data_IF_409874369648
#
_entry.id   IF_409874369648
#
_cell.length_a   1.000
_cell.length_b   1.000
_cell.length_c   1.000
_cell.angle_alpha   90.00
_cell.angle_beta   90.00
_cell.angle_gamma   90.00
#
_symmetry.space_group_name_H-M   'P 1'
#
loop_
_entity.id
_entity.type
_entity.pdbx_description
1 polymer ?
#
# COMPACT_ATOMS: atom_id res chain seq x y z
N UNK A 1 10.54 25.37 21.15
CA UNK A 1 11.49 26.61 21.03
C UNK A 1 11.20 26.63 19.61
N UNK A 2 11.60 28.16 19.05
CA UNK A 2 11.39 28.21 17.79
C UNK A 2 12.42 27.60 16.78
N UNK A 3 12.15 26.92 15.74
CA UNK A 3 13.13 26.25 14.76
C UNK A 3 13.82 27.52 13.68
N UNK A 4 15.07 27.85 13.22
CA UNK A 4 15.71 28.64 12.45
C UNK A 4 16.24 27.19 11.58
N UNK A 5 16.03 28.04 9.85
CA UNK A 5 16.01 27.00 8.60
C UNK A 5 17.89 27.80 8.26
N UNK A 6 18.78 27.55 8.20
CA UNK A 6 19.93 28.33 7.36
C UNK A 6 20.84 27.66 6.61
N UNK A 7 21.45 29.11 6.11
CA UNK A 7 22.17 28.73 5.14
C UNK A 7 23.90 28.89 5.32
N UNK A 8 24.29 28.43 5.40
CA UNK A 8 26.29 28.41 5.96
C UNK A 8 27.21 27.68 4.94
N UNK A 9 28.61 28.14 5.08
CA UNK A 9 29.41 27.78 4.73
C UNK A 9 30.57 26.78 5.76
N UNK A 10 30.00 25.76 6.00
CA UNK A 10 31.31 24.92 6.51
C UNK A 10 33.00 25.25 6.82
N UNK A 11 33.55 25.58 7.20
CA UNK A 11 35.52 25.47 7.16
C UNK A 11 36.05 24.56 6.18
N UNK A 12 35.36 23.81 5.41
CA UNK A 12 35.67 23.25 4.21
C UNK A 12 35.51 23.91 3.11
N UNK A 13 34.74 25.64 3.10
CA UNK A 13 34.54 26.05 2.38
C UNK A 13 32.86 25.34 1.26
N UNK A 14 32.23 24.58 1.86
CA UNK A 14 31.28 23.63 1.36
C UNK A 14 29.97 24.49 1.72
N UNK A 15 28.99 24.05 0.99
CA UNK A 15 27.64 25.27 1.49
C UNK A 15 26.33 24.22 2.11
N UNK A 16 26.24 24.36 3.48
CA UNK A 16 25.85 23.49 3.76
C UNK A 16 24.37 24.09 4.43
N UNK A 17 22.87 23.60 4.02
CA UNK A 17 21.59 24.20 4.82
C UNK A 17 21.33 22.77 5.64
N UNK A 18 20.60 23.37 7.13
CA UNK A 18 20.05 22.37 7.40
C UNK A 18 19.13 23.79 8.70
N UNK A 19 18.90 22.96 9.93
CA UNK A 19 17.73 23.96 10.97
C UNK A 19 18.37 23.56 12.09
N UNK A 20 18.19 24.56 12.85
CA UNK A 20 18.64 24.99 14.37
C UNK A 20 17.65 25.60 15.35
N UNK A 21 16.83 24.37 16.22
CA UNK A 21 16.30 24.90 17.53
C UNK A 21 16.79 26.12 17.75
N UNK A 22 16.65 27.52 18.30
CA UNK A 22 17.31 28.36 19.60
C UNK A 22 15.75 29.17 19.97
N UNK A 23 16.15 29.78 20.76
CA UNK A 23 15.44 31.04 22.03
C UNK A 23 15.25 31.99 20.87
N UNK A 24 16.35 32.61 20.54
CA UNK A 24 15.94 33.76 19.63
C UNK A 24 17.07 33.25 18.33
N UNK A 25 16.45 34.34 16.71
CA UNK A 25 17.84 34.76 16.02
C UNK A 25 18.98 34.27 16.56
N UNK A 26 19.24 35.50 17.28
CA UNK A 26 20.50 35.88 18.05
C UNK A 26 21.20 34.82 18.43
N UNK A 27 20.59 33.87 18.74
CA UNK A 27 21.30 32.78 19.80
C UNK A 27 21.56 31.89 18.43
N UNK A 28 20.71 31.34 17.71
CA UNK A 28 21.19 30.56 16.66
C UNK A 28 22.31 31.15 15.86
N UNK A 29 22.46 32.80 15.41
CA UNK A 29 23.79 32.91 14.92
C UNK A 29 24.71 32.76 15.70
N UNK A 30 24.59 32.99 17.48
CA UNK A 30 25.96 33.22 17.81
C UNK A 30 26.28 31.58 18.02
N UNK A 31 25.66 30.39 18.30
CA UNK A 31 25.67 29.32 18.13
C UNK A 31 26.31 28.08 16.69
N UNK A 32 25.84 28.82 15.15
CA UNK A 32 26.36 28.81 14.27
C UNK A 32 28.02 29.36 14.18
N UNK A 33 27.90 30.69 14.78
CA UNK A 33 29.17 31.09 14.52
C UNK A 33 30.52 30.41 15.36
N UNK A 34 30.01 29.73 16.69
CA UNK A 34 30.49 29.33 17.70
C UNK A 34 31.43 27.92 17.17
N UNK A 35 30.00 27.31 16.03
CA UNK A 35 30.50 26.06 15.65
C UNK A 35 31.38 26.02 14.38
N UNK A 36 31.89 27.35 14.18
CA UNK A 36 32.79 28.13 12.76
C UNK A 36 32.22 27.93 11.77
N UNK A 37 30.80 28.18 11.53
CA UNK A 37 29.75 28.52 10.25
C UNK A 37 30.02 30.08 10.08
N UNK A 38 30.33 29.85 8.67
CA UNK A 38 29.72 31.36 7.85
C UNK A 38 28.72 31.43 7.64
N UNK A 39 27.49 32.42 8.25
CA UNK A 39 26.24 32.67 7.95
C UNK A 39 26.20 33.05 6.38
N UNK A 40 25.37 32.74 5.73
CA UNK A 40 24.91 33.50 4.38
C UNK A 40 23.25 33.86 4.24
N UNK A 41 22.77 32.93 5.14
CA UNK A 41 21.28 33.36 5.01
C UNK A 41 20.48 32.44 6.07
N UNK A 42 19.72 33.18 7.20
CA UNK A 42 19.16 32.46 8.36
C UNK A 42 17.53 32.87 8.42
N UNK A 43 16.73 32.11 8.58
CA UNK A 43 15.26 32.50 8.31
C UNK A 43 14.29 31.67 9.77
N UNK A 44 13.15 32.40 10.49
CA UNK A 44 12.44 31.66 11.14
C UNK A 44 11.43 30.79 10.34
N UNK A 45 11.40 29.29 10.67
CA UNK A 45 10.55 28.12 10.13
C UNK A 45 9.36 29.03 10.77
N UNK A 46 8.46 29.56 9.49
CA UNK A 46 6.93 30.00 9.60
C UNK A 46 6.14 28.37 9.52
N UNK A 47 5.07 28.59 10.07
CA UNK A 47 4.41 27.37 9.94
C UNK A 47 4.05 26.64 8.68
N UNK A 48 4.09 27.54 7.60
CA UNK A 48 4.26 27.10 6.34
C UNK A 48 5.20 26.21 5.56
N UNK A 49 7.12 26.93 6.14
CA UNK A 49 7.75 26.17 5.69
C UNK A 49 8.12 24.84 7.01
N UNK A 50 7.44 24.41 7.75
CA UNK A 50 7.41 22.64 8.74
C UNK A 50 7.33 22.26 7.53
N UNK A 51 8.70 20.80 7.46
CA UNK A 51 8.07 19.68 6.45
C UNK A 51 6.91 19.33 6.91
N UNK A 52 5.64 19.05 6.56
CA UNK A 52 4.71 18.60 6.84
C UNK A 52 4.80 17.18 6.57
N UNK A 53 5.12 16.40 7.48
CA UNK A 53 5.25 15.16 8.11
C UNK A 53 4.00 14.84 7.73
N UNK A 54 3.62 14.66 6.48
CA UNK A 54 2.40 13.74 6.11
C UNK A 54 2.70 12.01 6.80
N UNK A 55 1.60 11.77 7.99
CA UNK A 55 1.97 11.02 8.52
C UNK A 55 2.36 9.53 7.71
N UNK A 56 1.77 9.19 6.54
CA UNK A 56 1.78 8.77 5.32
C UNK A 56 2.32 8.49 4.64
N UNK A 57 3.30 9.81 4.16
CA UNK A 57 4.23 9.51 3.28
C UNK A 57 5.37 9.06 3.71
N UNK A 58 6.19 8.27 3.38
CA UNK A 58 7.86 7.74 3.83
C UNK A 58 7.94 6.38 4.75
N UNK A 59 6.39 5.87 4.68
CA UNK A 59 6.93 4.49 5.19
C UNK A 59 7.64 3.71 4.36
N UNK A 60 8.98 2.85 5.02
CA UNK A 60 9.46 1.70 4.15
C UNK A 60 8.30 0.87 3.49
N UNK A 61 8.55 0.89 2.24
CA UNK A 61 7.65 -0.42 1.53
C UNK A 61 8.34 -1.80 1.44
N UNK A 62 8.11 -2.60 0.88
CA UNK A 62 8.67 -3.80 1.28
C UNK A 62 9.59 -4.40 0.06
N UNK A 63 9.79 -3.31 -0.68
CA UNK A 63 11.17 -2.75 -1.10
C UNK A 63 11.90 -2.46 -0.82
N UNK A 64 12.03 -1.91 0.24
CA UNK A 64 12.46 -0.65 0.89
C UNK A 64 13.34 -1.96 1.68
N UNK A 65 12.51 -2.84 2.42
CA UNK A 65 13.11 -3.81 3.19
C UNK A 65 13.82 -4.74 2.95
N UNK A 66 13.72 -5.43 1.67
CA UNK A 66 13.86 -6.65 0.51
C UNK A 66 15.41 -5.96 0.17
N UNK A 67 15.70 -4.71 -0.09
CA UNK A 67 16.87 -4.24 -0.09
C UNK A 67 17.93 -4.13 0.76
N UNK A 68 16.91 -3.41 1.93
CA UNK A 68 17.97 -3.77 3.42
C UNK A 68 18.34 -4.73 3.60
N UNK A 69 17.51 -5.81 3.60
CA UNK A 69 18.09 -7.18 4.23
C UNK A 69 19.00 -8.18 3.40
N UNK A 70 19.10 -7.51 1.80
CA UNK A 70 19.64 -8.09 0.92
C UNK A 70 21.26 -7.43 1.24
N UNK A 71 21.07 -6.25 1.54
CA UNK A 71 22.20 -5.30 1.34
C UNK A 71 23.15 -5.58 2.93
N UNK A 72 22.20 -5.88 3.91
CA UNK A 72 22.75 -6.47 5.22
C UNK A 72 23.37 -7.87 5.44
N UNK A 73 22.71 -8.65 4.71
CA UNK A 73 23.32 -10.28 4.10
C UNK A 73 24.66 -9.99 3.33
N UNK A 74 24.46 -9.36 2.34
CA UNK A 74 25.94 -9.17 1.32
C UNK A 74 26.85 -8.61 2.22
N UNK A 75 27.15 -7.27 3.40
CA UNK A 75 27.91 -7.12 3.95
C UNK A 75 28.59 -7.90 5.14
N UNK A 76 27.41 -8.59 5.74
CA UNK A 76 27.45 -9.37 7.08
C UNK A 76 28.49 -11.00 6.38
N UNK A 77 28.00 -11.65 5.19
CA UNK A 77 28.89 -12.44 4.83
C UNK A 77 30.56 -11.95 4.31
N UNK A 78 30.77 -10.76 3.70
CA UNK A 78 32.12 -10.42 4.33
C UNK A 78 33.01 -9.83 5.39
N UNK A 79 32.45 -10.80 6.69
CA UNK A 79 32.98 -10.52 7.99
C UNK A 79 32.87 -9.19 8.55
N UNK A 80 32.34 -8.25 8.19
CA UNK A 80 31.80 -6.74 8.62
C UNK A 80 30.95 -7.05 10.12
N UNK A 81 31.31 -6.55 10.98
CA UNK A 81 30.45 -6.21 12.36
C UNK A 81 29.27 -5.96 12.02
N UNK A 82 28.23 -6.19 12.74
CA UNK A 82 26.87 -5.93 12.89
C UNK A 82 26.85 -4.45 13.10
N UNK A 83 27.42 -3.74 13.76
CA UNK A 83 27.61 -2.28 14.17
C UNK A 83 28.32 -1.52 12.67
N UNK A 84 29.35 -2.04 11.94
CA UNK A 84 29.36 -1.78 10.57
C UNK A 84 28.37 -1.68 9.32
N UNK A 85 28.00 -2.85 9.28
CA UNK A 85 27.07 -3.07 8.84
C UNK A 85 25.80 -1.91 8.99
N UNK A 86 25.46 -1.66 10.18
CA UNK A 86 23.97 -0.71 10.31
C UNK A 86 24.90 0.89 9.65
N UNK A 87 25.97 0.99 9.94
CA UNK A 87 26.64 2.11 9.70
C UNK A 87 26.69 2.69 8.52
N UNK A 88 27.20 1.75 7.46
CA UNK A 88 27.24 1.36 5.96
C UNK A 88 25.84 1.81 5.11
N UNK A 89 24.70 1.31 5.87
CA UNK A 89 23.33 0.89 5.22
C UNK A 89 23.00 2.30 6.04
N UNK A 90 23.00 3.27 6.90
CA UNK A 90 22.54 4.59 7.45
C UNK A 90 22.98 5.54 6.56
N UNK A 91 24.22 5.48 5.87
CA UNK A 91 24.63 6.33 4.79
C UNK A 91 23.87 6.22 3.21
N UNK A 92 23.24 4.77 3.29
CA UNK A 92 22.68 3.99 1.68
C UNK A 92 21.63 4.34 1.62
N UNK A 93 20.94 4.10 2.93
CA UNK A 93 19.50 3.66 2.35
C UNK A 93 18.66 5.16 1.84
N UNK A 94 17.74 5.28 0.97
CA UNK A 94 17.05 6.17 0.38
C UNK A 94 16.01 6.46 1.51
N UNK A 95 15.23 5.93 1.62
CA UNK A 95 14.23 6.17 2.72
C UNK A 95 14.46 7.03 3.74
N UNK A 96 14.26 8.02 4.37
CA UNK A 96 14.26 9.50 5.04
C UNK A 96 14.20 8.35 6.70
N UNK A 97 12.52 7.85 6.76
CA UNK A 97 12.81 7.33 8.25
C UNK A 97 13.66 6.00 8.44
N UNK A 98 13.45 4.95 7.30
CA UNK A 98 14.65 4.19 7.50
C UNK A 98 15.80 4.51 7.85
N UNK A 99 15.93 4.89 7.07
CA UNK A 99 17.58 5.40 7.55
C UNK A 99 17.74 6.18 9.23
N UNK A 100 16.95 6.78 9.28
CA UNK A 100 17.17 7.61 10.83
C UNK A 100 16.99 6.41 11.87
N UNK A 101 15.83 5.49 11.53
CA UNK A 101 15.88 3.67 12.60
C UNK A 101 17.31 3.04 12.14
N UNK A 102 18.26 2.85 11.31
CA UNK A 102 19.24 2.42 11.46
C UNK A 102 20.55 3.18 12.14
N UNK A 103 20.30 4.25 11.46
CA UNK A 103 21.34 5.33 12.57
C UNK A 103 21.12 5.22 14.50
N UNK A 104 19.93 4.99 14.19
CA UNK A 104 19.66 4.81 15.99
C UNK A 104 20.01 3.38 16.37
N UNK A 105 19.68 2.36 15.53
CA UNK A 105 20.00 0.97 15.97
C UNK A 105 21.20 0.91 16.05
N UNK A 106 22.59 1.30 14.80
CA UNK A 106 23.72 2.11 15.25
C UNK A 106 24.33 1.96 16.30
N UNK A 107 23.80 3.06 17.16
CA UNK A 107 24.06 3.78 18.31
C UNK A 107 23.68 2.61 19.23
N UNK A 108 22.70 2.53 19.22
CA UNK A 108 22.25 0.89 20.35
C UNK A 108 23.10 0.14 20.46
N UNK A 109 23.19 -0.65 19.34
CA UNK A 109 24.53 -2.01 18.74
C UNK A 109 25.53 -1.36 19.22
N UNK A 110 26.49 -0.41 19.41
CA UNK A 110 27.27 -0.04 19.65
C UNK A 110 27.71 0.24 21.29
N UNK A 111 26.31 0.37 22.07
CA UNK A 111 26.42 0.33 23.43
C UNK A 111 26.15 -1.38 24.01
N UNK A 112 25.92 -2.01 23.18
CA UNK A 112 25.90 -3.32 23.30
C UNK A 112 24.72 -4.02 23.61
N UNK A 113 23.49 -3.46 23.37
CA UNK A 113 22.35 -4.07 22.93
C UNK A 113 21.91 -4.74 21.80
N UNK A 114 21.01 -5.84 21.87
CA UNK A 114 20.85 -6.37 21.18
C UNK A 114 20.13 -5.86 19.50
N UNK A 115 20.60 -6.19 18.89
CA UNK A 115 19.97 -5.96 17.43
C UNK A 115 18.36 -5.61 17.02
N UNK A 116 17.76 -7.02 17.82
CA UNK A 116 16.17 -7.03 17.59
C UNK A 116 15.81 -6.32 18.95
N UNK A 117 16.24 -6.30 19.86
CA UNK A 117 15.72 -5.01 20.92
C UNK A 117 15.73 -3.94 20.32
N UNK A 118 16.84 -3.24 19.73
CA UNK A 118 16.50 -1.94 18.88
C UNK A 118 16.16 -1.92 18.13
N UNK A 119 15.58 -2.78 16.85
CA UNK A 119 14.64 -3.20 15.87
C UNK A 119 13.18 -3.07 16.90
N UNK A 120 12.70 -3.33 17.68
CA UNK A 120 11.42 -3.46 18.74
C UNK A 120 11.14 -1.78 18.98
N UNK A 121 12.00 -0.91 18.84
CA UNK A 121 11.69 0.23 19.65
C UNK A 121 11.00 1.24 18.34
N UNK A 122 11.47 0.89 17.31
CA UNK A 122 11.05 1.24 15.76
C UNK A 122 9.59 0.74 14.68
N UNK A 123 8.71 0.44 15.82
CA UNK A 123 7.87 -0.80 15.02
C UNK A 123 6.52 -0.06 14.00
N UNK A 124 7.10 0.87 13.51
CA UNK A 124 6.37 1.60 12.58
C UNK A 124 7.37 1.65 11.07
N UNK A 125 8.23 1.34 11.47
CA UNK A 125 9.45 1.13 10.71
C UNK A 125 9.51 -0.69 10.61
N UNK A 126 10.03 -1.17 11.19
CA UNK A 126 10.20 -2.73 11.20
C UNK A 126 9.01 -3.83 11.23
N UNK A 127 8.70 -4.52 10.39
CA UNK A 127 7.36 -5.28 10.62
C UNK A 127 7.88 -6.74 11.64
N UNK A 128 6.78 -6.69 12.51
CA UNK A 128 6.92 -7.90 13.99
C UNK A 128 7.57 -9.00 13.11
N UNK A 129 7.49 -9.74 12.07
CA UNK A 129 8.53 -10.86 11.71
C UNK A 129 9.47 -10.62 11.33
N UNK A 130 10.21 -9.62 10.91
CA UNK A 130 11.85 -9.23 10.65
C UNK A 130 12.33 -9.58 12.10
N UNK A 131 11.88 -8.40 13.11
CA UNK A 131 12.30 -8.13 14.00
C UNK A 131 12.35 -9.39 14.87
N UNK A 132 11.10 -10.85 15.13
CA UNK A 132 11.27 -12.06 15.37
C UNK A 132 12.12 -13.25 14.65
N UNK A 133 12.33 -13.04 13.65
CA UNK A 133 13.72 -13.61 12.66
C UNK A 133 14.67 -12.92 12.98
N UNK A 134 14.95 -11.63 13.07
CA UNK A 134 16.23 -10.67 13.93
C UNK A 134 16.51 -12.26 14.98
N UNK A 135 15.55 -11.77 16.14
CA UNK A 135 15.65 -11.81 17.15
C UNK A 135 16.06 -13.20 17.65
N UNK A 136 15.50 -14.35 16.91
CA UNK A 136 15.64 -15.87 16.26
C UNK A 136 17.22 -16.11 15.91
N UNK A 137 17.34 -15.12 14.84
CA UNK A 137 19.00 -15.48 14.20
C UNK A 137 19.88 -15.02 15.27
N UNK A 138 19.86 -13.76 15.93
CA UNK A 138 20.41 -13.36 17.09
C UNK A 138 20.96 -14.65 18.34
N UNK A 139 19.80 -15.37 18.77
CA UNK A 139 19.62 -16.31 19.68
C UNK A 139 20.90 -17.06 19.18
N UNK A 140 20.62 -17.89 18.23
CA UNK A 140 21.10 -19.00 17.46
C UNK A 140 22.44 -18.83 16.68
N UNK A 141 23.00 -17.29 16.65
CA UNK A 141 24.32 -16.88 16.01
C UNK A 141 24.30 -16.92 14.73
N UNK A 142 23.06 -17.20 13.94
CA UNK A 142 22.66 -17.16 12.55
C UNK A 142 21.61 -16.15 11.72
N UNK A 143 22.66 -14.92 12.11
CA UNK A 143 21.80 -13.88 11.79
C UNK A 143 21.63 -13.61 10.43
N UNK A 144 22.69 -14.52 9.26
CA UNK A 144 22.64 -13.88 7.93
C UNK A 144 21.80 -14.73 7.21
N UNK A 145 21.16 -15.73 7.70
CA UNK A 145 20.41 -16.49 7.07
C UNK A 145 18.46 -16.19 7.56
N UNK A 146 18.71 -15.27 9.23
CA UNK A 146 17.85 -14.98 9.14
C UNK A 146 17.24 -13.68 8.24
N UNK A 147 18.54 -12.92 7.94
CA UNK A 147 17.98 -11.96 7.03
C UNK A 147 18.08 -12.12 5.62
N UNK A 148 18.41 -13.28 5.33
CA UNK A 148 18.74 -13.42 4.02
C UNK A 148 16.94 -14.74 3.69
N UNK A 149 16.51 -14.99 4.68
CA UNK A 149 14.48 -15.45 4.22
C UNK A 149 13.62 -14.47 4.38
N UNK A 150 14.11 -13.11 5.34
CA UNK A 150 13.44 -12.00 5.20
C UNK A 150 13.38 -11.02 3.48
N UNK A 151 14.98 -10.84 3.44
CA UNK A 151 15.15 -10.86 1.92
C UNK A 151 14.12 -11.64 0.87
N UNK A 152 14.27 -13.30 1.19
CA UNK A 152 13.15 -13.58 0.27
C UNK A 152 11.86 -13.56 0.30
N UNK A 153 11.14 -13.44 1.38
CA UNK A 153 10.04 -12.78 2.05
C UNK A 153 9.74 -11.30 1.17
N UNK A 154 10.41 -10.38 1.91
CA UNK A 154 10.21 -9.15 1.01
C UNK A 154 9.81 -9.25 -0.36
N UNK A 155 11.06 -9.87 -1.29
CA UNK A 155 10.97 -10.28 -2.50
C UNK A 155 9.70 -10.32 -3.30
N UNK A 156 9.22 -11.80 -2.86
CA UNK A 156 7.97 -12.06 -2.60
C UNK A 156 6.49 -11.28 -2.65
N UNK A 157 6.74 -10.65 -1.96
CA UNK A 157 5.72 -9.55 -1.12
C UNK A 157 5.31 -8.65 -2.00
N UNK A 158 7.08 -8.32 -2.77
CA UNK A 158 7.49 -6.85 -3.65
C UNK A 158 6.49 -7.25 -4.64
N UNK A 159 6.79 -7.96 -5.47
CA UNK A 159 6.79 -9.13 -6.60
C UNK A 159 5.49 -9.11 -7.05
N UNK A 160 4.35 -9.13 -5.82
CA UNK A 160 2.84 -9.85 -6.06
C UNK A 160 2.37 -8.15 -6.47
N UNK A 161 3.02 -7.32 -5.19
CA UNK A 161 2.45 -6.12 -5.39
C UNK A 161 2.57 -5.21 -6.79
N UNK A 162 3.90 -5.75 -7.21
CA UNK A 162 4.20 -4.51 -8.42
C UNK A 162 3.63 -5.32 -9.44
N UNK A 163 3.31 -6.17 -9.58
CA UNK A 163 2.41 -6.74 -10.23
C UNK A 163 0.94 -6.30 -10.58
N UNK A 164 0.48 -6.03 -9.82
CA UNK A 164 -0.99 -5.37 -9.49
C UNK A 164 -0.89 -4.31 -9.70
N UNK A 165 -0.21 -3.38 -9.62
CA UNK A 165 0.34 -1.62 -9.86
C UNK A 165 0.62 -1.80 -11.25
N UNK A 166 1.61 -2.30 -11.90
CA UNK A 166 1.96 -2.19 -13.12
C UNK A 166 1.10 -2.89 -14.52
N UNK A 167 0.00 -3.83 -13.83
CA UNK A 167 -1.17 -3.97 -14.69
C UNK A 167 -2.56 -2.92 -14.73
N UNK A 168 -2.54 -2.18 -13.27
CA UNK A 168 -3.32 -1.25 -13.05
C UNK A 168 -2.90 -0.15 -13.54
N UNK A 169 -1.79 0.12 -14.57
CA UNK A 169 -1.66 1.14 -15.21
C UNK A 169 -2.36 1.42 -16.59
N UNK A 170 -2.82 0.44 -17.15
CA UNK A 170 -3.17 0.38 -18.61
C UNK A 170 -4.91 0.90 -18.32
N UNK A 171 -5.57 0.01 -17.16
CA UNK A 171 -7.56 0.85 -17.00
C UNK A 171 -6.94 2.45 -16.25
N UNK A 172 -6.06 2.92 -15.42
CA UNK A 172 -6.03 4.09 -15.32
C UNK A 172 -5.95 4.84 -16.17
N UNK A 173 -4.98 4.73 -17.76
CA UNK A 173 -4.86 5.74 -18.73
C UNK A 173 -5.92 5.64 -19.16
N UNK A 174 -6.97 4.75 -19.59
CA UNK A 174 -7.98 4.78 -19.85
C UNK A 174 -9.61 5.19 -19.64
N UNK A 175 -9.34 5.36 -18.35
CA UNK A 175 -10.30 5.96 -17.42
C UNK A 175 -9.83 7.39 -17.82
N UNK A 176 -8.38 8.37 -17.24
CA UNK A 176 -8.24 9.43 -17.54
C UNK A 176 -8.64 9.60 -18.98
N UNK A 177 -8.05 9.14 -19.94
CA UNK A 177 -8.57 9.45 -21.46
C UNK A 177 -10.53 9.55 -21.69
N UNK A 178 -10.89 8.88 -21.01
CA UNK A 178 -12.52 9.21 -20.51
C UNK A 178 -12.73 10.16 -19.93
N UNK A 179 -12.62 10.40 -19.08
CA UNK A 179 -12.78 11.39 -18.31
C UNK A 179 -12.30 12.84 -19.07
N UNK A 180 -11.03 12.79 -19.85
CA UNK A 180 -10.83 14.34 -20.68
C UNK A 180 -11.80 14.13 -21.47
N UNK A 181 -12.65 13.08 -22.73
CA UNK A 181 -12.91 13.20 -23.60
C UNK A 181 -14.56 13.68 -22.96
N UNK A 182 -14.75 12.97 -21.39
CA UNK A 182 -16.43 13.38 -21.21
C UNK A 182 -15.92 14.73 -21.08
N UNK A 183 -15.06 15.70 -20.07
CA UNK A 183 -15.15 17.11 -20.10
C UNK A 183 -14.93 17.90 -21.42
N UNK A 184 -14.25 17.43 -22.39
CA UNK A 184 -14.18 17.91 -23.61
C UNK A 184 -15.81 18.29 -24.41
N UNK A 185 -16.62 16.76 -24.32
CA UNK A 185 -18.06 16.85 -24.81
C UNK A 185 -18.68 17.71 -24.25
N UNK A 186 -18.71 17.61 -22.48
CA UNK A 186 -19.90 18.81 -21.84
C UNK A 186 -19.53 19.69 -21.52
N UNK A 187 -17.97 20.48 -22.00
CA UNK A 187 -17.62 22.08 -21.71
C UNK A 187 -18.03 22.58 -23.40
N UNK A 188 -17.80 22.19 -24.25
CA UNK A 188 -17.13 22.50 -25.44
C UNK A 188 -17.96 21.97 -26.37
N UNK A 189 -18.09 20.62 -27.25
CA UNK A 189 -19.30 20.26 -27.58
C UNK A 189 -20.79 20.26 -27.46
N UNK A 190 -21.03 19.44 -26.47
CA UNK A 190 -22.70 19.73 -25.94
C UNK A 190 -23.13 21.26 -26.31
N UNK A 191 -23.06 21.94 -25.74
CA UNK A 191 -23.13 23.53 -25.89
C UNK A 191 -23.44 23.98 -27.25
N UNK A 192 -22.22 24.47 -28.03
CA UNK A 192 -21.77 24.65 -28.97
C UNK A 192 -23.13 23.94 -30.18
N UNK A 193 -23.55 22.78 -30.01
CA UNK A 193 -24.49 21.94 -30.88
C UNK A 193 -25.93 22.63 -29.82
N UNK A 194 -26.25 23.11 -28.84
CA UNK A 194 -27.56 23.54 -28.14
C UNK A 194 -27.92 24.92 -28.51
N UNK A 195 -26.54 25.90 -28.80
CA UNK A 195 -26.70 27.08 -29.17
C UNK A 195 -27.17 26.81 -30.56
N UNK A 196 -26.66 26.05 -30.98
CA UNK A 196 -27.56 26.21 -32.93
C UNK A 196 -28.90 25.67 -32.91
N UNK A 197 -29.61 24.82 -31.62
CA UNK A 197 -30.34 24.36 -31.89
C UNK A 197 -31.90 25.50 -31.44
N UNK A 198 -31.38 26.15 -30.09
CA UNK A 198 -31.61 27.36 -29.43
C UNK A 198 -32.22 28.60 -30.51
N UNK A 199 -31.41 29.25 -31.58
CA UNK A 199 -31.51 29.81 -32.17
C UNK A 199 -32.14 29.41 -33.57
N UNK A 200 -32.99 27.82 -33.58
CA UNK A 200 -34.05 27.43 -34.79
C UNK A 200 -35.18 26.95 -34.00
N UNK A 201 -35.40 27.82 -32.79
CA UNK A 201 -36.54 27.64 -31.99
C UNK A 201 -37.28 26.07 -32.13
N UNK A 202 -36.16 24.79 -32.02
CA UNK A 202 -36.60 23.55 -32.01
C UNK A 202 -36.90 22.92 -30.69
N UNK A 203 -38.16 22.61 -31.00
CA UNK A 203 -38.35 21.86 -29.46
C UNK A 203 -37.52 20.69 -29.20
N UNK A 204 -36.71 20.67 -27.70
CA UNK A 204 -35.54 19.53 -27.43
C UNK A 204 -36.22 18.76 -26.85
N UNK A 205 -35.61 17.13 -27.51
CA UNK A 205 -35.59 15.71 -26.81
C UNK A 205 -35.82 15.66 -24.82
N UNK A 206 -36.63 14.85 -24.79
CA UNK A 206 -36.14 15.11 -22.77
C UNK A 206 -34.85 13.87 -22.59
N UNK A 207 -34.61 13.68 -23.82
CA UNK A 207 -33.24 13.20 -23.18
C UNK A 207 -32.05 13.83 -23.28
N UNK A 208 -31.81 15.02 -24.45
CA UNK A 208 -30.74 16.27 -24.69
C UNK A 208 -31.38 17.05 -23.87
N UNK A 209 -32.46 17.31 -22.83
CA UNK A 209 -32.72 18.24 -21.55
C UNK A 209 -32.15 17.72 -20.80
N UNK A 210 -32.14 16.13 -20.26
CA UNK A 210 -31.61 15.30 -19.58
C UNK A 210 -30.14 15.67 -19.24
N UNK A 211 -29.33 15.75 -20.77
CA UNK A 211 -27.70 15.60 -20.77
C UNK A 211 -27.54 17.15 -20.10
N UNK A 212 -28.09 18.43 -20.90
CA UNK A 212 -28.08 19.63 -20.43
C UNK A 212 -27.97 19.88 -18.86
N UNK A 213 -29.09 19.21 -18.31
CA UNK A 213 -29.04 19.63 -16.79
C UNK A 213 -28.24 19.32 -16.23
N UNK A 214 -27.50 17.82 -16.87
CA UNK A 214 -26.29 17.37 -16.10
C UNK A 214 -25.10 18.34 -16.40
N UNK A 215 -24.85 18.70 -17.95
CA UNK A 215 -23.56 19.33 -18.02
C UNK A 215 -23.97 20.62 -17.18
N UNK A 216 -24.86 21.46 -16.98
CA UNK A 216 -25.02 23.11 -16.31
C UNK A 216 -24.51 22.28 -14.68
N UNK A 217 -25.57 21.21 -14.40
CA UNK A 217 -24.89 21.00 -12.91
C UNK A 217 -23.45 20.60 -12.70
N UNK A 218 -22.90 20.04 -13.92
CA UNK A 218 -21.27 19.61 -13.54
C UNK A 218 -20.53 20.82 -14.06
N UNK A 219 -20.79 21.75 -14.85
CA UNK A 219 -20.14 23.32 -15.12
C UNK A 219 -20.62 24.20 -13.64
N UNK A 220 -21.45 24.19 -12.87
CA UNK A 220 -21.58 24.58 -11.84
C UNK A 220 -21.09 24.02 -10.48
N UNK A 221 -20.98 22.76 -9.95
CA UNK A 221 -21.08 21.90 -9.16
C UNK A 221 -19.73 20.83 -9.26
N UNK A 222 -18.63 21.31 -10.34
CA UNK A 222 -17.84 20.32 -11.01
C UNK A 222 -16.49 19.81 -9.55
N UNK A 223 -16.92 20.56 -8.72
CA UNK A 223 -16.06 20.60 -7.47
C UNK A 223 -16.73 19.43 -6.43
N UNK A 224 -18.22 19.36 -6.32
CA UNK A 224 -19.31 18.35 -5.07
C UNK A 224 -18.28 16.80 -5.70
N UNK A 225 -18.70 16.37 -6.92
CA UNK A 225 -18.22 15.16 -7.45
C UNK A 225 -16.33 15.25 -6.18
N UNK A 226 -15.97 16.08 -6.62
CA UNK A 226 -14.37 15.68 -6.29
C UNK A 226 -14.76 15.69 -4.62
N UNK A 227 -15.53 16.18 -3.97
CA UNK A 227 -15.80 16.45 -2.72
C UNK A 227 -15.85 15.49 -2.00
N UNK A 228 -16.93 14.77 -2.76
CA UNK A 228 -17.65 13.47 -2.12
C UNK A 228 -16.97 12.37 -2.36
N UNK A 229 -15.90 12.44 -3.21
CA UNK A 229 -15.47 11.67 -3.26
C UNK A 229 -14.01 11.28 -2.45
N UNK A 230 -13.90 12.40 -2.36
CA UNK A 230 -12.68 12.66 -1.04
C UNK A 230 -13.41 12.14 0.39
N UNK A 231 -14.20 12.74 0.71
CA UNK A 231 -15.17 12.52 1.71
C UNK A 231 -15.59 10.76 2.00
N UNK A 232 -15.73 10.21 0.65
CA UNK A 232 -15.61 8.51 0.57
C UNK A 232 -14.52 8.36 1.05
N UNK A 233 -13.45 8.54 0.39
CA UNK A 233 -12.22 7.70 0.70
C UNK A 233 -11.39 8.15 2.06
N UNK A 234 -11.67 9.44 2.43
CA UNK A 234 -11.60 9.32 3.72
C UNK A 234 -12.46 9.13 4.81
N UNK A 235 -13.98 9.10 4.87
CA UNK A 235 -14.44 8.23 5.25
C UNK A 235 -14.29 6.68 5.35
N UNK A 236 -13.94 6.33 4.56
CA UNK A 236 -13.68 4.87 4.31
C UNK A 236 -12.42 4.41 5.09
N UNK A 237 -11.29 5.94 4.79
CA UNK A 237 -10.37 4.78 5.07
C UNK A 237 -10.58 5.00 6.99
N UNK A 238 -11.01 5.99 7.33
CA UNK A 238 -11.83 6.32 9.13
C UNK A 238 -11.93 5.39 9.70
N UNK A 239 -13.16 4.97 8.68
CA UNK A 239 -14.30 3.50 9.05
C UNK A 239 -13.57 2.27 8.94
N UNK A 240 -12.52 1.83 8.22
CA UNK A 240 -11.53 1.01 7.73
C UNK A 240 -10.80 0.92 9.20
N UNK A 241 -9.87 2.01 10.30
CA UNK A 241 -9.45 2.10 11.18
C UNK A 241 -10.56 1.40 12.33
N UNK A 242 -11.64 1.46 12.40
CA UNK A 242 -12.39 0.66 13.53
C UNK A 242 -12.87 -0.33 13.55
N UNK A 243 -12.56 -1.51 15.06
CA UNK A 243 -13.34 -2.64 14.84
C UNK A 243 -14.04 -3.03 13.43
N UNK A 244 -15.48 -2.39 13.73
CA UNK A 244 -16.67 -2.38 12.84
C UNK A 244 -16.40 -2.48 11.03
N UNK A 245 -15.58 -1.38 11.05
CA UNK A 245 -15.35 -0.93 9.91
C UNK A 245 -14.66 -2.17 9.49
N UNK A 246 -13.30 -3.04 10.13
CA UNK A 246 -12.52 -4.38 9.83
C UNK A 246 -13.50 -5.24 9.37
N UNK A 247 -14.35 -5.50 10.37
CA UNK A 247 -15.78 -6.59 9.70
C UNK A 247 -16.05 -6.08 8.72
N UNK A 248 -16.59 -4.94 8.87
CA UNK A 248 -17.56 -5.07 7.29
C UNK A 248 -16.51 -5.13 5.97
N UNK A 249 -15.58 -4.60 5.92
CA UNK A 249 -14.91 -4.36 4.87
C UNK A 249 -14.03 -5.83 4.83
N UNK A 250 -13.85 -6.71 6.11
CA UNK A 250 -13.00 -8.31 6.08
C UNK A 250 -14.31 -9.39 4.94
N UNK A 251 -15.89 -8.88 5.55
CA UNK A 251 -17.28 -9.49 5.42
C UNK A 251 -17.19 -9.47 3.82
N UNK A 252 -17.11 -7.94 3.40
CA UNK A 252 -17.24 -7.40 2.18
C UNK A 252 -16.40 -8.26 1.12
N UNK A 253 -14.70 -7.67 1.07
CA UNK A 253 -13.72 -8.32 0.77
C UNK A 253 -14.17 -10.19 0.20
N UNK A 254 -14.75 -10.61 1.43
CA UNK A 254 -15.05 -12.40 1.11
C UNK A 254 -16.33 -13.18 0.62
N UNK A 255 -17.49 -11.66 0.33
CA UNK A 255 -18.48 -11.98 -0.15
C UNK A 255 -18.97 -11.51 -1.77
N UNK A 256 -17.71 -11.02 -2.19
CA UNK A 256 -17.60 -10.61 -3.24
C UNK A 256 -17.43 -11.48 -4.14
N UNK A 257 -18.10 -11.99 -5.57
CA UNK A 257 -17.31 -13.38 -6.08
C UNK A 257 -15.51 -13.24 -6.52
N UNK A 258 -15.36 -11.78 -7.15
CA UNK A 258 -14.36 -11.99 -7.28
C UNK A 258 -13.00 -11.74 -6.22
N UNK A 259 -13.68 -10.79 -5.95
CA UNK A 259 -12.46 -10.67 -5.10
C UNK A 259 -12.49 -11.33 -3.83
N UNK A 260 -13.25 -12.30 -3.22
CA UNK A 260 -13.44 -12.82 -2.41
C UNK A 260 -12.72 -14.14 -2.65
N UNK A 261 -12.71 -14.73 -3.68
CA UNK A 261 -11.59 -15.44 -4.10
C UNK A 261 -10.09 -15.59 -4.61
N UNK A 262 -9.85 -14.17 -4.70
CA UNK A 262 -8.28 -13.31 -4.56
C UNK A 262 -8.18 -13.11 -2.90
N UNK A 263 -9.11 -12.97 -2.10
CA UNK A 263 -8.82 -12.64 -0.97
C UNK A 263 -8.42 -14.33 0.19
N UNK A 264 -9.37 -15.06 0.02
CA UNK A 264 -8.58 -16.20 0.38
C UNK A 264 -7.11 -16.88 -0.12
N UNK A 265 -7.20 -17.23 -1.37
CA UNK A 265 -5.94 -17.38 -2.02
C UNK A 265 -4.40 -16.77 -0.95
N UNK A 266 -4.93 -15.48 -1.33
CA UNK A 266 -4.15 -14.09 -0.74
C UNK A 266 -3.66 -14.54 0.62
N UNK A 267 -4.92 -14.91 1.49
CA UNK A 267 -4.57 -15.43 2.62
C UNK A 267 -3.63 -16.67 3.14
N UNK A 268 -4.10 -17.61 2.52
CA UNK A 268 -3.79 -19.16 2.39
C UNK A 268 -2.23 -18.43 1.59
N UNK A 269 -2.02 -18.14 1.07
CA UNK A 269 -0.56 -17.98 0.54
C UNK A 269 0.39 -17.02 1.47
N UNK A 270 -0.20 -16.03 2.32
CA UNK A 270 0.30 -15.38 3.50
C UNK A 270 0.61 -15.90 4.41
N UNK A 271 -0.22 -16.96 5.00
CA UNK A 271 -0.78 -17.74 6.39
C UNK A 271 0.37 -18.73 5.93
N UNK A 272 0.47 -19.37 5.17
CA UNK A 272 1.49 -20.73 5.11
C UNK A 272 3.16 -20.02 4.20
N UNK A 273 3.25 -19.02 3.91
CA UNK A 273 4.47 -18.98 3.89
C UNK A 273 4.98 -17.94 5.19
N UNK A 274 4.34 -16.98 5.95
CA UNK A 274 4.56 -17.17 6.78
C UNK A 274 5.07 -18.12 7.90
N UNK A 275 4.11 -19.08 7.78
CA UNK A 275 4.07 -20.35 9.35
C UNK A 275 5.63 -20.78 8.65
N UNK A 276 5.56 -21.27 6.97
CA UNK A 276 7.60 -21.74 6.40
C UNK A 276 8.59 -20.85 6.93
N UNK A 277 8.40 -19.95 6.64
CA UNK A 277 9.59 -18.91 7.10
C UNK A 277 9.67 -18.50 8.64
N UNK A 278 8.95 -18.79 9.78
CA UNK A 278 9.12 -18.95 11.14
C UNK A 278 8.78 -20.44 11.44
N UNK A 279 8.70 -21.29 11.07
CA UNK A 279 9.05 -22.76 11.81
C UNK A 279 10.73 -22.78 11.40
N UNK A 280 10.94 -22.71 9.54
CA UNK A 280 12.16 -22.97 9.42
C UNK A 280 13.19 -22.13 9.89
N UNK A 281 12.90 -20.73 11.04
CA UNK A 281 13.94 -20.38 12.21
C UNK A 281 13.72 -21.27 13.51
N UNK A 282 13.08 -22.34 13.49
CA UNK A 282 13.25 -22.13 14.83
C UNK A 282 11.95 -21.99 15.62
N UNK A 283 11.44 -21.03 15.37
CA UNK A 283 10.12 -20.60 16.47
C UNK A 283 8.63 -22.10 16.64
N UNK A 284 8.48 -22.03 17.70
CA UNK A 284 7.65 -22.63 18.29
C UNK A 284 6.30 -22.60 17.25
N UNK A 285 5.38 -23.53 17.13
CA UNK A 285 4.45 -23.55 16.22
C UNK A 285 3.34 -22.61 16.72
N UNK A 286 3.06 -22.21 18.24
CA UNK A 286 2.08 -21.54 18.74
C UNK A 286 2.49 -19.90 18.20
N UNK A 287 4.09 -19.25 18.65
CA UNK A 287 4.66 -18.43 18.28
C UNK A 287 4.73 -17.98 17.19
N UNK A 288 4.91 -19.10 15.81
CA UNK A 288 4.68 -18.82 14.47
C UNK A 288 3.26 -18.58 14.09
N UNK A 289 2.15 -18.85 14.79
CA UNK A 289 0.71 -19.12 14.46
C UNK A 289 0.48 -17.55 15.01
N UNK A 290 0.79 -17.14 16.13
CA UNK A 290 0.43 -15.88 16.51
C UNK A 290 1.09 -14.47 15.68
N UNK A 291 2.33 -14.52 15.19
CA UNK A 291 2.65 -14.21 14.30
C UNK A 291 2.16 -14.03 12.86
N UNK A 292 1.34 -15.11 12.59
CA UNK A 292 1.24 -15.19 11.34
C UNK A 292 -0.50 -14.61 11.16
N UNK A 293 -1.06 -15.03 12.49
CA UNK A 293 -2.19 -13.97 12.70
C UNK A 293 -2.17 -12.72 12.47
N UNK A 294 -1.17 -12.20 13.20
CA UNK A 294 -0.73 -10.58 12.90
C UNK A 294 -0.42 -10.16 11.63
N UNK A 295 0.15 -10.75 10.69
CA UNK A 295 0.45 -10.23 9.10
C UNK A 295 -0.69 -10.68 8.98
N UNK A 296 -1.90 -10.71 8.85
CA UNK A 296 -3.30 -11.27 8.05
C UNK A 296 -3.68 -9.76 7.74
N UNK A 297 -4.05 -9.72 6.27
CA UNK A 297 -4.59 -7.94 6.26
C UNK A 297 -6.19 -8.60 6.07
N UNK A 298 -7.33 -9.11 6.37
CA UNK A 298 -8.45 -9.72 6.72
C UNK A 298 -8.80 -10.25 8.09
N UNK A 299 -9.41 -9.24 9.08
CA UNK A 299 -9.52 -9.43 10.66
C UNK A 299 -10.09 -11.27 10.60
N UNK A 300 -11.02 -11.37 9.46
CA UNK A 300 -11.84 -12.94 9.71
C UNK A 300 -10.71 -14.33 9.92
N UNK A 301 -9.72 -13.88 9.12
CA UNK A 301 -8.22 -14.96 8.86
C UNK A 301 -7.43 -14.89 9.97
N UNK A 302 -7.13 -13.36 10.92
CA UNK A 302 -6.80 -13.19 11.98
C UNK A 302 -7.11 -13.94 13.38
N UNK A 303 -8.60 -13.66 13.30
CA UNK A 303 -9.46 -14.34 14.28
C UNK A 303 -9.29 -15.72 14.11
N UNK A 304 -9.50 -16.43 12.80
CA UNK A 304 -9.58 -17.69 12.71
C UNK A 304 -8.34 -18.06 12.98
N UNK A 305 -6.78 -17.90 13.02
CA UNK A 305 -5.83 -18.74 13.09
C UNK A 305 -5.68 -18.09 14.36
N UNK A 306 -5.74 -17.15 15.12
CA UNK A 306 -5.99 -17.25 16.29
C UNK A 306 -6.61 -18.51 17.81
N UNK A 307 -7.84 -18.34 16.88
CA UNK A 307 -8.89 -19.71 17.52
C UNK A 307 -8.33 -20.88 17.61
N UNK A 308 -7.47 -21.28 15.90
CA UNK A 308 -7.16 -22.29 15.74
C UNK A 308 -5.38 -22.91 16.73
N UNK A 309 -4.66 -21.65 17.22
CA UNK A 309 -3.70 -21.31 17.97
C UNK A 309 -4.14 -21.56 19.43
N UNK A 310 -5.16 -21.37 20.19
CA UNK A 310 -5.43 -21.68 20.91
C UNK A 310 -6.32 -23.06 21.03
N UNK A 311 -6.56 -23.66 20.37
CA UNK A 311 -6.53 -25.20 20.25
C UNK A 311 -5.68 -26.37 20.09
N UNK A 312 -4.60 -25.31 19.05
CA UNK A 312 -3.48 -25.91 19.09
C UNK A 312 -2.46 -26.13 20.67
N UNK A 313 -2.85 -24.81 21.34
CA UNK A 313 -2.21 -24.91 22.63
C UNK A 313 -2.55 -25.80 23.89
N UNK A 314 -4.12 -25.80 23.58
CA UNK A 314 -4.02 -27.18 24.07
C UNK A 314 -3.97 -28.71 23.86
N UNK A 315 -3.24 -28.65 23.14
CA UNK A 315 -2.51 -30.11 22.13
C UNK A 315 -3.47 -30.47 20.85
N UNK A 316 -4.64 -29.80 20.26
CA UNK A 316 -5.23 -30.38 19.12
C UNK A 316 -4.46 -30.20 17.68
N UNK A 317 -4.31 -31.17 17.36
CA UNK A 317 -3.18 -30.87 15.99
C UNK A 317 -3.85 -29.98 15.03
N UNK A 318 -2.55 -29.10 14.42
CA UNK A 318 -3.00 -28.35 13.62
C UNK A 318 -3.86 -28.71 12.38
N UNK A 319 -4.12 -29.68 11.79
CA UNK A 319 -4.67 -29.66 10.95
C UNK A 319 -6.12 -29.99 11.15
N UNK A 320 -6.45 -30.20 12.58
CA UNK A 320 -7.76 -30.52 12.76
C UNK A 320 -8.22 -29.01 13.38
N UNK A 321 -7.44 -28.20 14.04
CA UNK A 321 -7.64 -26.69 14.20
C UNK A 321 -7.61 -26.05 13.48
N UNK A 322 -7.32 -26.08 12.25
CA UNK A 322 -7.88 -25.46 10.77
C UNK A 322 -8.95 -25.93 10.19
N UNK A 323 -9.19 -27.26 10.35
CA UNK A 323 -10.69 -27.66 9.75
C UNK A 323 -11.73 -27.27 10.60
N UNK A 324 -11.45 -26.86 11.90
CA UNK A 324 -12.62 -26.58 12.91
C UNK A 324 -12.60 -25.08 12.74
N UNK A 325 -12.34 -24.13 12.04
CA UNK A 325 -12.25 -22.78 11.16
C UNK A 325 -13.02 -22.50 10.54
N UNK A 326 -13.00 -23.30 9.49
CA UNK A 326 -14.28 -23.70 8.63
C UNK A 326 -13.42 -22.58 7.19
N UNK A 327 -12.14 -21.60 7.81
CA UNK A 327 -12.29 -20.78 7.00
C UNK A 327 -11.00 -20.83 5.64
N UNK A 328 -10.25 -22.10 6.28
CA UNK A 328 -9.36 -22.64 4.84
C UNK A 328 -9.73 -23.44 4.08
N UNK A 329 -9.05 -23.25 2.55
CA UNK A 329 -9.80 -24.98 1.70
C UNK A 329 -8.88 -26.09 2.23
N UNK A 330 -9.93 -27.02 2.26
CA UNK A 330 -9.12 -28.36 2.18
C UNK A 330 -7.53 -29.08 1.88
N UNK A 331 -7.46 -28.31 0.79
CA UNK A 331 -6.03 -28.13 0.20
C UNK A 331 -5.08 -28.10 1.31
N UNK A 332 -5.29 -26.97 2.46
CA UNK A 332 -4.32 -26.18 3.52
C UNK A 332 -4.21 -27.35 4.89
N UNK A 333 -5.05 -27.95 4.99
CA UNK A 333 -5.69 -28.50 6.08
C UNK A 333 -5.17 -29.96 5.83
N UNK A 334 -5.06 -30.24 4.79
CA UNK A 334 -4.46 -31.77 3.85
C UNK A 334 -2.98 -32.15 3.98
N UNK A 335 -2.44 -31.05 3.72
CA UNK A 335 -1.06 -30.89 3.17
C UNK A 335 -0.45 -30.17 4.91
N UNK A 336 -1.18 -29.73 5.58
CA UNK A 336 -0.86 -29.56 6.96
C UNK A 336 -0.65 -30.72 7.77
N UNK A 337 -1.74 -32.00 7.55
CA UNK A 337 -1.55 -32.71 8.12
C UNK A 337 -0.87 -33.64 8.02
N UNK A 338 -0.23 -34.22 6.50
CA UNK A 338 0.86 -34.65 5.97
C UNK A 338 2.04 -34.04 6.58
N UNK A 339 2.63 -32.76 6.90
CA UNK A 339 3.82 -32.13 7.22
C UNK A 339 3.71 -32.67 8.70
N UNK A 340 2.80 -32.56 9.50
CA UNK A 340 2.60 -32.94 11.34
C UNK A 340 2.68 -34.24 11.24
N UNK A 341 2.29 -35.29 10.37
CA UNK A 341 2.31 -37.16 10.51
C UNK A 341 4.17 -37.32 10.09
N UNK A 342 4.41 -36.11 9.20
CA UNK A 342 5.66 -36.75 8.77
C UNK A 342 6.99 -35.78 9.54
N UNK A 343 6.51 -34.90 10.50
CA UNK A 343 7.25 -33.81 11.01
C UNK A 343 8.21 -33.10 10.13
N UNK A 344 7.74 -32.68 8.95
CA UNK A 344 7.88 -31.68 8.01
C UNK A 344 7.19 -30.79 7.41
N UNK A 345 6.22 -30.31 8.55
CA UNK A 345 5.90 -28.85 8.90
C UNK A 345 6.24 -27.34 7.83
N UNK A 346 7.18 -27.49 7.82
CA UNK A 346 8.34 -26.39 7.03
C UNK A 346 7.84 -26.68 5.73
N UNK A 347 8.37 -27.56 5.05
CA UNK A 347 8.48 -27.83 3.44
C UNK A 347 6.57 -27.98 2.69
N UNK A 348 6.07 -28.98 3.91
CA UNK A 348 4.60 -29.05 3.33
C UNK A 348 4.02 -27.01 3.42
N UNK A 349 4.28 -26.55 4.62
CA UNK A 349 3.62 -25.13 4.27
C UNK A 349 4.17 -24.35 3.21
N UNK A 350 5.60 -24.31 2.53
CA UNK A 350 6.18 -24.28 1.52
C UNK A 350 5.53 -24.40 0.10
N UNK A 351 5.49 -25.53 0.11
CA UNK A 351 4.18 -26.24 -1.12
C UNK A 351 3.12 -25.47 -1.30
N UNK A 352 2.11 -25.46 -0.29
CA UNK A 352 1.00 -24.90 -0.22
C UNK A 352 1.09 -23.16 -0.37
N UNK A 353 2.40 -22.41 -0.17
CA UNK A 353 2.18 -20.97 -0.33
C UNK A 353 2.71 -21.38 -1.42
N UNK A 354 3.41 -21.84 -2.40
CA UNK A 354 3.85 -21.77 -3.92
C UNK A 354 2.59 -21.79 -4.02
N UNK A 355 1.79 -22.66 -4.35
CA UNK A 355 0.58 -22.90 -5.00
C UNK A 355 -0.21 -21.91 -5.19
N UNK A 356 -0.59 -21.55 -3.82
CA UNK A 356 -1.24 -20.28 -3.56
C UNK A 356 -0.98 -18.43 -3.65
N UNK A 357 0.29 -18.73 -4.60
CA UNK A 357 1.16 -17.99 -4.93
C UNK A 357 0.85 -17.91 -6.29
N UNK A 358 0.85 -18.51 -6.86
CA UNK A 358 0.64 -19.02 -8.72
C UNK A 358 -1.22 -18.70 -8.80
N UNK A 359 -1.78 -19.34 -7.67
CA UNK A 359 -3.27 -18.91 -7.79
C UNK A 359 -3.80 -17.12 -7.53
N UNK A 360 -2.98 -16.72 -6.89
CA UNK A 360 -3.22 -14.96 -6.70
C UNK A 360 -2.88 -14.42 -7.76
N UNK A 361 -1.47 -15.05 -8.55
CA UNK A 361 -0.97 -14.83 -9.91
C UNK A 361 -2.04 -14.85 -10.65
N UNK A 362 -2.66 -16.13 -11.21
CA UNK A 362 -3.89 -16.65 -12.09
C UNK A 362 -5.06 -15.45 -11.48
N UNK A 363 -5.57 -15.47 -10.00
CA UNK A 363 -6.43 -14.57 -9.74
C UNK A 363 -6.53 -13.27 -10.23
N UNK A 364 -5.42 -12.55 -10.02
CA UNK A 364 -5.08 -11.43 -10.09
C UNK A 364 -5.02 -11.00 -11.67
N UNK A 365 -4.65 -12.03 -12.53
CA UNK A 365 -5.01 -11.62 -14.20
C UNK A 365 -6.01 -12.02 -14.56
N UNK A 366 -6.70 -12.57 -14.12
CA UNK A 366 -8.30 -12.99 -14.46
C UNK A 366 -9.35 -11.44 -14.19
N UNK A 367 -8.98 -11.06 -12.71
CA UNK A 367 -9.43 -9.77 -12.79
C UNK A 367 -9.22 -8.52 -13.14
N UNK A 368 -8.20 -8.80 -14.11
CA UNK A 368 -7.90 -7.59 -14.77
C UNK A 368 -8.08 -7.68 -16.08
N UNK A 369 -8.22 -8.79 -16.64
CA UNK A 369 -9.08 -9.05 -17.89
C UNK A 369 -10.36 -9.11 -17.80
N UNK A 370 -11.30 -8.66 -16.51
CA UNK A 370 -12.59 -8.38 -16.80
C UNK A 370 -12.87 -7.13 -16.52
N UNK A 371 -12.09 -6.05 -16.08
CA UNK A 371 -11.70 -4.94 -16.22
C UNK A 371 -11.62 -4.12 -17.70
N UNK A 372 -11.31 -4.74 -18.50
CA UNK A 372 -11.28 -4.35 -19.87
C UNK A 372 -12.50 -4.55 -20.45
N UNK A 373 -13.14 -5.22 -20.71
CA UNK A 373 -14.83 -5.66 -21.15
C UNK A 373 -15.69 -5.07 -20.32
N UNK A 374 -15.66 -4.77 -18.89
CA UNK A 374 -16.13 -3.78 -18.50
C UNK A 374 -16.43 -1.97 -18.49
N UNK A 375 -14.77 -1.76 -18.66
CA UNK A 375 -14.58 -0.10 -19.05
C UNK A 375 -14.99 0.13 -20.93
N UNK A 376 -15.08 -1.03 -21.32
CA UNK A 376 -15.27 -0.53 -22.86
C UNK A 376 -17.41 -0.55 -22.59
N UNK A 377 -17.25 -1.82 -21.82
CA UNK A 377 -19.11 -1.39 -21.71
C UNK A 377 -19.53 -0.20 -21.36
N UNK A 378 -19.06 0.30 -20.48
CA UNK A 378 -19.33 1.73 -19.74
C UNK A 378 -18.91 2.59 -20.55
N UNK A 379 -18.03 2.67 -21.48
CA UNK A 379 -18.24 3.38 -22.42
C UNK A 379 -18.36 3.60 -23.62
N UNK A 380 -18.82 2.61 -24.08
CA UNK A 380 -20.10 2.38 -25.25
C UNK A 380 -21.69 2.75 -25.24
N UNK A 381 -22.02 2.59 -23.63
CA UNK A 381 -23.20 3.14 -23.33
C UNK A 381 -23.23 4.64 -22.81
N UNK A 382 -21.50 5.15 -22.75
CA UNK A 382 -21.55 6.56 -22.63
C UNK A 382 -21.83 7.21 -24.08
N UNK A 383 -21.30 6.53 -24.49
CA UNK A 383 -21.36 7.31 -26.51
C UNK A 383 -22.44 6.80 -26.66
N UNK A 384 -23.49 6.14 -26.77
CA UNK A 384 -24.40 6.18 -26.94
C UNK A 384 -25.40 6.94 -26.74
N UNK A 385 -25.11 7.37 -25.53
CA UNK A 385 -26.45 8.07 -24.75
C UNK A 385 -26.36 9.63 -25.36
N UNK A 386 -24.96 9.94 -25.62
CA UNK A 386 -24.21 11.76 -26.24
C UNK A 386 -24.85 11.18 -27.44
N UNK A 387 -24.70 10.55 -28.33
CA UNK A 387 -25.25 10.13 -29.73
C UNK A 387 -26.59 10.49 -30.07
N UNK A 388 -27.25 9.81 -29.26
CA UNK A 388 -28.76 9.87 -29.01
C UNK A 388 -29.12 11.80 -28.56
N UNK A 389 -28.15 11.83 -27.50
CA UNK A 389 -28.88 13.59 -27.25
C UNK A 389 -28.65 14.68 -28.36
N UNK A 390 -27.12 13.93 -29.43
CA UNK A 390 -27.19 14.77 -30.49
C UNK A 390 -27.97 14.46 -31.51
N UNK A 391 -28.35 13.57 -32.03
CA UNK A 391 -29.19 12.99 -33.44
C UNK A 391 -30.54 12.90 -32.97
N UNK A 392 -31.19 12.52 -32.08
CA UNK A 392 -32.60 13.01 -31.55
C UNK A 392 -33.14 14.46 -31.85
N UNK A 393 -32.67 15.82 -31.02
CA UNK A 393 -33.12 16.52 -31.69
C UNK A 393 -32.55 17.18 -33.47
N UNK A 394 -32.07 16.57 -34.27
CA UNK A 394 -31.60 17.00 -35.63
C UNK A 394 -32.91 16.05 -36.01
N UNK A 395 -32.75 15.00 -35.88
CA UNK A 395 -34.61 13.93 -36.56
C UNK A 395 -35.52 15.05 -36.19
N UNK A 396 -35.73 15.65 -35.38
CA UNK A 396 -37.11 16.12 -34.63
C UNK A 396 -37.38 17.43 -36.06
N UNK A 397 -35.81 18.38 -36.12
CA UNK A 397 -35.92 19.66 -36.85
C UNK A 397 -36.32 18.97 -38.71
N UNK A 398 -35.82 17.88 -38.94
CA UNK A 398 -35.99 17.47 -40.77
C UNK A 398 -37.75 17.04 -40.69
N UNK A 399 -38.35 16.59 -39.55
CA UNK A 399 -39.65 16.25 -39.50
C UNK A 399 -40.35 17.54 -39.39
N UNK A 400 -40.03 18.86 -38.27
CA UNK A 400 -40.42 20.05 -38.75
C UNK A 400 -40.68 20.66 -40.03
N UNK A 401 -39.56 20.59 -41.03
CA UNK A 401 -39.37 21.28 -41.75
C UNK A 401 -40.12 20.38 -43.27
N UNK A 402 -40.32 19.05 -42.69
CA UNK A 402 -41.47 18.27 -43.98
C UNK A 402 -42.52 18.84 -43.70
N UNK A 403 -43.01 18.96 -42.24
CA UNK A 403 -44.45 19.82 -41.86
C UNK A 403 -44.90 21.69 -42.76
N UNK A 404 -43.71 22.33 -43.12
CA UNK A 404 -43.59 23.54 -43.58
C UNK A 404 -44.14 23.61 -44.87
N UNK A 405 -43.62 22.17 -45.43
CA UNK A 405 -43.64 22.25 -47.47
C UNK A 405 -44.93 20.93 -47.69
#
# INVERSE_FOLDING_TARGET
MPGFNYTAIDRNGKRVRSSLDASSIETAKSSLRGAGYTILDIKEQTTLNRDIEIPFLGKPKAKDMAVFCRQFVSILRAGVSVASVLSMLGQQTGNKKLRAAIREMQADVEKGESLATSMRRHPKIFPAILVNMVAAGESSGNLEESFRQMELYFDRSKRTKSKVTSAMIYPCVLIVVMIVVLIVMMTKIIPNFLKTFEDMDAELPKITLGVMAVCEWFKSWWWVPLLVLLALIVGGVLFHRTNKGKHFFGWLARKTPVVGNLTVKTACATFCRTMEVLIGSGLTLTDSMDLAASNMGNIYYLEAIRDARGMVAEGTPLRESLVRTGIFPPMVSNLVGVGEETGDLQSMMGKVADYYDEEVDEATKKLLNLMEPAIIIFMAVFVVIIVLAIYLPMINMTKAFDKYL
#
